data_IF_300240860373
#
_entry.id   IF_300240860373
#
_cell.length_a   1.000
_cell.length_b   1.000
_cell.length_c   1.000
_cell.angle_alpha   90.00
_cell.angle_beta   90.00
_cell.angle_gamma   90.00
#
_symmetry.space_group_name_H-M   'P 1'
#
loop_
_entity.id
_entity.type
_entity.pdbx_description
1 polymer ?
#
# COMPACT_ATOMS: atom_id res chain seq x y z
N UNK A 1 -5.70 -7.24 -7.57
CA UNK A 1 -5.41 -6.60 -6.52
C UNK A 1 -5.85 -7.55 -5.19
N UNK A 2 -4.58 -7.17 -4.36
CA UNK A 2 -4.45 -8.13 -3.32
C UNK A 2 -4.27 -7.47 -2.24
N UNK A 3 -5.02 -7.95 -0.80
CA UNK A 3 -4.83 -7.78 0.80
C UNK A 3 -3.74 -8.00 1.39
N UNK A 4 -3.45 -7.32 2.28
CA UNK A 4 -2.66 -7.74 3.81
C UNK A 4 -3.33 -7.47 5.01
N UNK A 5 -3.63 -8.62 5.81
CA UNK A 5 -4.85 -8.38 7.05
C UNK A 5 -3.80 -7.96 8.33
N UNK A 6 -2.80 -7.54 8.48
CA UNK A 6 -1.80 -7.44 9.75
C UNK A 6 -3.10 -6.63 11.05
N UNK A 7 -2.41 -7.70 12.18
CA UNK A 7 -3.05 -6.83 13.43
C UNK A 7 -2.01 -5.56 13.75
N UNK A 8 -1.92 -4.31 13.67
CA UNK A 8 -0.99 -3.38 14.35
C UNK A 8 -1.36 -2.62 15.34
N UNK A 9 -0.52 -2.97 16.50
CA UNK A 9 -0.77 -2.34 17.61
C UNK A 9 -2.16 -2.56 18.15
N UNK A 10 -2.83 -4.24 17.78
CA UNK A 10 -4.07 -4.21 18.23
C UNK A 10 -5.14 -4.24 17.30
N UNK A 11 -5.11 -2.88 16.13
CA UNK A 11 -5.87 -2.33 14.96
C UNK A 11 -5.46 -3.74 14.04
N UNK A 12 -6.74 -3.80 13.35
CA UNK A 12 -6.87 -4.48 12.01
C UNK A 12 -7.10 -3.63 11.34
N UNK A 13 -5.70 -3.96 10.70
CA UNK A 13 -5.02 -3.24 9.23
C UNK A 13 -4.99 -3.82 7.88
N UNK A 14 -5.65 -2.76 6.87
CA UNK A 14 -5.25 -3.14 5.45
C UNK A 14 -4.90 -2.54 4.60
N UNK A 15 -3.62 -3.26 3.92
CA UNK A 15 -2.62 -2.84 2.81
C UNK A 15 -3.36 -3.35 1.92
N UNK A 16 -3.45 -2.44 0.83
CA UNK A 16 -3.81 -3.18 -0.23
C UNK A 16 -2.56 -3.20 -1.56
N UNK A 17 -2.43 -3.89 -1.92
CA UNK A 17 -1.26 -4.25 -3.00
C UNK A 17 -1.64 -4.62 -4.27
N UNK A 18 -0.29 -4.51 -5.52
CA UNK A 18 -0.67 -5.21 -6.48
C UNK A 18 1.23 -5.77 -6.77
N UNK A 19 1.00 -7.10 -7.80
CA UNK A 19 2.10 -7.63 -8.25
C UNK A 19 2.55 -7.02 -9.47
N UNK A 20 3.43 -6.02 -9.65
CA UNK A 20 4.18 -5.84 -10.90
C UNK A 20 4.90 -6.45 -11.10
N UNK A 21 5.53 -6.43 -12.52
CA UNK A 21 6.59 -7.50 -12.95
C UNK A 21 7.68 -7.04 -12.76
N UNK A 22 9.04 -7.99 -12.83
CA UNK A 22 10.19 -8.09 -11.79
C UNK A 22 9.95 -8.96 -10.31
N UNK A 23 8.73 -9.41 -9.99
CA UNK A 23 8.53 -9.79 -8.68
C UNK A 23 8.64 -9.19 -7.87
N UNK A 24 7.51 -7.74 -7.89
CA UNK A 24 7.22 -6.72 -6.98
C UNK A 24 6.37 -6.45 -6.44
N UNK A 25 6.29 -6.41 -5.19
CA UNK A 25 5.09 -6.05 -4.30
C UNK A 25 5.17 -4.73 -4.52
N UNK A 26 3.78 -3.91 -4.80
CA UNK A 26 3.92 -2.74 -4.67
C UNK A 26 2.53 -2.10 -3.67
N UNK A 27 3.19 -1.76 -2.39
CA UNK A 27 1.90 -1.37 -1.53
C UNK A 27 1.37 0.15 -2.51
N UNK A 28 -0.02 0.11 -1.96
CA UNK A 28 -0.75 0.90 -3.13
C UNK A 28 -1.65 1.99 -1.69
N UNK A 29 -2.55 1.57 -0.56
CA UNK A 29 -3.12 1.76 0.43
C UNK A 29 -3.02 1.54 1.44
N UNK A 30 -2.98 2.33 2.91
CA UNK A 30 -3.05 1.56 3.70
C UNK A 30 -4.15 2.01 4.64
N UNK A 31 -5.17 1.39 5.27
CA UNK A 31 -6.52 1.86 6.11
C UNK A 31 -6.47 1.04 7.25
N UNK A 32 -7.34 1.36 8.25
CA UNK A 32 -7.99 0.91 9.53
C UNK A 32 -9.27 0.20 9.01
N UNK A 33 -9.57 -0.67 9.23
CA UNK A 33 -11.26 -1.52 9.20
C UNK A 33 -11.78 -0.85 10.34
N UNK A 34 -13.32 -0.49 9.58
CA UNK A 34 -14.09 0.07 10.52
C UNK A 34 -15.38 -0.43 10.45
N UNK A 35 -15.38 -0.78 9.18
CA UNK A 35 -17.05 -1.09 8.65
C UNK A 35 -16.88 -2.73 7.82
N UNK A 36 -17.58 -3.40 7.45
CA UNK A 36 -17.76 -5.13 7.32
C UNK A 36 -17.42 -4.68 5.73
N UNK A 37 -17.96 -3.74 5.09
CA UNK A 37 -17.71 -3.37 3.80
C UNK A 37 -17.05 -1.93 4.13
N UNK A 38 -16.24 -1.36 2.50
CA UNK A 38 -15.27 -0.19 2.57
C UNK A 38 -15.41 0.00 1.00
N UNK A 39 -16.04 0.53 0.36
CA UNK A 39 -16.07 1.20 -1.09
C UNK A 39 -15.22 1.44 -1.32
N UNK A 40 -15.56 2.67 -0.77
CA UNK A 40 -14.04 3.75 -0.85
C UNK A 40 -13.11 3.60 -0.86
N UNK A 41 -12.28 2.54 -0.26
CA UNK A 41 -10.98 2.50 0.21
C UNK A 41 -10.95 1.42 -1.20
N UNK A 42 -11.55 0.85 -1.70
CA UNK A 42 -11.58 -0.07 -2.78
C UNK A 42 -11.62 0.63 -3.58
N UNK A 43 -12.14 1.82 -4.30
CA UNK A 43 -11.88 3.40 -4.90
C UNK A 43 -10.30 4.22 -4.90
N UNK A 44 -10.28 4.72 -3.90
CA UNK A 44 -8.65 4.82 -3.24
C UNK A 44 -7.87 4.27 -3.90
N UNK A 45 -7.60 2.79 -3.73
CA UNK A 45 -6.96 1.94 -3.91
C UNK A 45 -6.81 1.33 -5.70
N UNK A 46 -7.70 1.48 -6.04
CA UNK A 46 -7.70 1.60 -7.48
C UNK A 46 -7.25 2.75 -8.41
N UNK A 47 -7.33 4.07 -7.82
CA UNK A 47 -7.40 4.87 -8.28
C UNK A 47 -5.19 5.57 -7.61
N UNK A 48 -4.95 4.88 -6.52
CA UNK A 48 -3.59 4.82 -6.01
C UNK A 48 -3.10 4.07 -7.34
N UNK A 49 -3.65 2.63 -7.82
CA UNK A 49 -3.04 1.64 -8.66
C UNK A 49 -2.88 2.50 -10.14
N UNK A 50 -3.59 3.38 -10.58
CA UNK A 50 -3.84 4.08 -11.86
C UNK A 50 -3.04 5.13 -11.67
N UNK A 51 -2.42 6.02 -10.69
CA UNK A 51 -1.70 6.90 -10.66
C UNK A 51 0.22 6.07 -10.64
N UNK A 52 0.01 5.14 -9.57
CA UNK A 52 1.09 4.15 -9.84
C UNK A 52 1.60 3.51 -11.19
N UNK A 53 0.76 3.40 -11.84
CA UNK A 53 1.16 2.59 -13.13
C UNK A 53 1.65 3.64 -14.49
N UNK A 54 0.76 4.99 -13.99
CA UNK A 54 1.34 6.00 -15.22
C UNK A 54 2.46 6.78 -15.33
N UNK A 55 2.51 7.28 -13.63
CA UNK A 55 3.61 8.59 -13.43
C UNK A 55 4.63 7.60 -12.24
N UNK A 56 4.95 6.29 -11.89
CA UNK A 56 6.23 6.06 -11.01
C UNK A 56 7.09 5.00 -11.69
N UNK A 57 8.30 5.58 -11.26
CA UNK A 57 9.28 4.95 -12.12
C UNK A 57 9.55 4.09 -10.71
N UNK A 58 10.66 3.31 -10.86
CA UNK A 58 11.04 2.44 -9.69
C UNK A 58 11.31 3.00 -8.41
N UNK A 59 11.09 2.23 -7.25
CA UNK A 59 10.92 3.41 -6.03
C UNK A 59 12.78 3.79 -6.38
N UNK A 60 12.90 4.65 -5.28
CA UNK A 60 13.77 5.81 -5.44
C UNK A 60 14.47 5.81 -3.77
N UNK A 61 13.26 5.31 -2.90
CA UNK A 61 13.92 5.45 -1.83
C UNK A 61 13.95 3.57 -0.82
N UNK A 62 14.73 3.60 -0.28
CA UNK A 62 14.79 1.90 0.04
C UNK A 62 14.75 2.20 1.49
N UNK A 63 13.49 1.56 2.20
CA UNK A 63 13.63 1.52 3.51
C UNK A 63 14.47 0.65 4.55
N UNK A 64 14.91 0.97 5.28
CA UNK A 64 15.88 0.06 6.28
C UNK A 64 15.56 0.10 8.07
N UNK A 65 14.93 -1.12 8.09
CA UNK A 65 14.65 -0.77 9.76
C UNK A 65 15.90 -0.45 10.58
N UNK A 66 16.02 0.58 11.10
CA UNK A 66 16.75 1.21 12.12
C UNK A 66 17.36 2.67 11.40
N UNK A 67 17.41 2.84 10.35
CA UNK A 67 17.62 3.85 9.88
C UNK A 67 16.28 4.42 9.60
N UNK A 68 16.36 5.98 10.35
CA UNK A 68 15.15 6.84 10.44
C UNK A 68 14.51 7.11 8.44
N UNK A 69 14.00 6.84 8.02
CA UNK A 69 14.17 7.64 6.43
C UNK A 69 14.03 8.68 6.38
N UNK A 70 14.89 9.50 6.04
CA UNK A 70 15.13 10.85 6.18
C UNK A 70 14.02 11.43 4.41
N UNK A 71 12.97 11.21 4.66
CA UNK A 71 12.43 11.83 3.75
C UNK A 71 12.74 13.70 3.09
N UNK A 72 13.37 13.84 2.47
CA UNK A 72 13.39 14.85 2.04
C UNK A 72 13.09 15.88 1.01
#
# INVERSE_FOLDING_TARGET
MYELRPTLDGVATRITYWFAPGRRAVLLTVFRKTRMNEPDQVSRAVAARRLCEKEHGPAHTTYSRGEEGNAS
#
